data_IF_147345825177
#
_entry.id   IF_147345825177
#
_cell.length_a   1.000
_cell.length_b   1.000
_cell.length_c   1.000
_cell.angle_alpha   90.00
_cell.angle_beta   90.00
_cell.angle_gamma   90.00
#
_symmetry.space_group_name_H-M   'P 1'
#
loop_
_entity.id
_entity.type
_entity.pdbx_description
1 polymer ?
#
# COMPACT_ATOMS: atom_id res chain seq x y z
N UNK A 1 -19.80 -6.61 -17.85
CA UNK A 1 -19.36 -5.45 -17.25
C UNK A 1 -20.12 -4.34 -17.04
N UNK A 2 -21.10 -4.03 -16.06
CA UNK A 2 -22.09 -2.81 -15.79
C UNK A 2 -21.43 -1.63 -16.42
N UNK A 3 -22.07 -1.08 -17.44
CA UNK A 3 -21.44 0.00 -17.49
C UNK A 3 -22.40 1.49 -16.94
N UNK A 4 -23.25 0.72 -16.21
CA UNK A 4 -23.88 2.04 -15.09
C UNK A 4 -23.17 2.19 -14.03
N UNK A 5 -22.17 0.67 -13.34
CA UNK A 5 -21.87 0.96 -12.41
C UNK A 5 -19.88 0.89 -12.68
N UNK A 6 -19.45 1.69 -13.57
CA UNK A 6 -17.83 2.01 -13.81
C UNK A 6 -16.64 1.87 -12.29
N UNK A 7 -15.75 0.92 -12.25
CA UNK A 7 -15.02 1.43 -10.96
C UNK A 7 -14.26 2.81 -10.81
N UNK A 8 -14.54 3.39 -9.76
CA UNK A 8 -14.24 5.06 -8.99
C UNK A 8 -12.32 4.47 -8.71
N UNK A 9 -11.86 5.52 -8.81
CA UNK A 9 -10.41 5.86 -8.94
C UNK A 9 -9.84 7.14 -8.43
N UNK A 10 -9.55 7.19 -7.03
CA UNK A 10 -9.23 8.45 -6.63
C UNK A 10 -7.74 8.61 -7.28
N UNK A 11 -7.34 9.69 -7.43
CA UNK A 11 -6.05 10.03 -7.61
C UNK A 11 -5.94 11.56 -7.43
N UNK A 12 -5.10 11.71 -6.38
CA UNK A 12 -4.67 13.45 -6.01
C UNK A 12 -6.11 14.09 -5.49
N UNK A 13 -7.00 13.36 -4.90
CA UNK A 13 -8.17 13.88 -4.42
C UNK A 13 -9.30 13.78 -5.97
N UNK A 14 -9.00 13.86 -6.80
CA UNK A 14 -9.89 13.39 -8.22
C UNK A 14 -10.59 12.53 -8.32
N UNK A 15 -11.57 11.50 -8.21
CA UNK A 15 -12.25 10.37 -8.80
C UNK A 15 -12.18 10.34 -10.49
N UNK A 16 -11.98 9.08 -10.45
CA UNK A 16 -11.80 8.62 -12.26
C UNK A 16 -13.00 7.56 -12.03
N UNK A 17 -13.50 7.87 -13.41
CA UNK A 17 -14.74 6.61 -13.43
C UNK A 17 -13.59 5.44 -14.48
N UNK A 18 -12.99 4.60 -14.52
CA UNK A 18 -12.23 3.28 -14.78
C UNK A 18 -13.50 2.39 -15.40
N UNK A 19 -13.84 2.51 -16.88
CA UNK A 19 -13.91 1.20 -17.32
C UNK A 19 -13.08 0.32 -17.47
N UNK A 20 -13.23 -1.01 -17.11
CA UNK A 20 -11.95 -1.59 -17.68
C UNK A 20 -12.41 -2.14 -19.54
N UNK A 21 -11.30 -1.36 -20.01
CA UNK A 21 -11.43 -1.79 -21.65
C UNK A 21 -11.06 -2.92 -21.82
N UNK A 22 -11.49 -3.95 -22.06
CA UNK A 22 -11.48 -5.22 -23.01
C UNK A 22 -10.88 -4.53 -23.97
N UNK A 23 -11.31 -3.38 -24.51
CA UNK A 23 -10.90 -2.68 -25.76
C UNK A 23 -9.02 -2.73 -26.07
N UNK A 24 -8.26 -3.05 -25.00
CA UNK A 24 -7.15 -2.94 -24.47
C UNK A 24 -6.14 -4.61 -24.07
N UNK A 25 -7.44 -5.29 -24.83
CA UNK A 25 -6.70 -7.08 -24.54
C UNK A 25 -7.64 -7.53 -26.24
N UNK A 26 -7.76 -7.28 -27.00
CA UNK A 26 -8.39 -7.39 -28.25
C UNK A 26 -8.97 -7.05 -29.19
N UNK A 27 -8.14 -6.30 -30.51
CA UNK A 27 -8.96 -5.42 -31.29
C UNK A 27 -7.38 -5.75 -32.54
N UNK A 28 -7.12 -7.00 -32.64
CA UNK A 28 -6.61 -7.42 -34.19
C UNK A 28 -7.82 -7.54 -34.63
N UNK A 29 -8.19 -7.55 -36.24
CA UNK A 29 -8.65 -7.58 -36.70
C UNK A 29 -10.62 -7.01 -36.91
N UNK A 30 -10.66 -6.10 -37.46
CA UNK A 30 -11.97 -5.56 -38.44
C UNK A 30 -12.42 -4.27 -38.23
N UNK A 31 -12.74 -4.00 -39.53
CA UNK A 31 -13.18 -2.63 -39.94
C UNK A 31 -13.79 -1.43 -39.13
N UNK A 32 -14.03 0.01 -39.84
CA UNK A 32 -14.54 0.94 -38.64
C UNK A 32 -15.91 1.56 -38.70
N UNK A 33 -16.63 0.84 -37.58
CA UNK A 33 -17.58 1.61 -37.80
C UNK A 33 -17.76 2.80 -36.73
N UNK A 34 -18.20 4.00 -37.65
CA UNK A 34 -18.45 5.02 -37.63
C UNK A 34 -19.65 5.24 -36.60
N UNK A 35 -19.55 5.47 -35.27
CA UNK A 35 -20.79 6.49 -34.92
C UNK A 35 -20.76 7.78 -34.25
N UNK A 36 -21.58 8.09 -34.86
CA UNK A 36 -21.62 9.74 -34.74
C UNK A 36 -21.99 10.60 -33.58
N UNK A 37 -20.97 11.67 -33.85
CA UNK A 37 -20.31 12.70 -32.32
C UNK A 37 -21.61 12.65 -31.71
N UNK A 38 -21.92 12.43 -31.17
CA UNK A 38 -22.93 12.60 -29.77
C UNK A 38 -22.16 13.33 -28.50
N UNK A 39 -21.62 15.01 -28.83
CA UNK A 39 -21.25 15.53 -27.92
C UNK A 39 -21.86 15.29 -26.42
N UNK A 40 -21.44 14.55 -26.03
CA UNK A 40 -21.57 14.49 -24.88
C UNK A 40 -20.69 15.65 -23.47
N UNK A 41 -21.99 17.19 -23.49
CA UNK A 41 -21.47 18.89 -23.17
C UNK A 41 -21.08 17.71 -21.41
N UNK A 42 -20.31 17.08 -20.81
CA UNK A 42 -20.01 17.80 -19.51
C UNK A 42 -19.52 18.58 -19.21
N UNK A 43 -20.46 19.77 -19.02
CA UNK A 43 -19.73 21.22 -17.96
C UNK A 43 -20.28 20.45 -16.87
N UNK A 44 -19.01 21.28 -16.04
CA UNK A 44 -18.54 21.11 -14.39
C UNK A 44 -18.63 20.04 -14.55
N UNK A 45 -17.68 19.57 -14.05
CA UNK A 45 -16.60 19.59 -13.03
C UNK A 45 -15.58 20.37 -13.35
N UNK A 46 -14.93 21.43 -12.15
CA UNK A 46 -14.12 22.83 -12.67
C UNK A 46 -13.13 21.94 -12.21
N UNK A 47 -12.00 21.88 -13.35
CA UNK A 47 -10.78 20.95 -13.17
C UNK A 47 -9.54 22.03 -12.72
N UNK A 48 -9.67 22.63 -11.66
CA UNK A 48 -9.28 23.74 -10.55
C UNK A 48 -7.81 23.48 -10.23
N UNK A 49 -7.37 22.15 -10.73
CA UNK A 49 -5.85 21.26 -10.05
C UNK A 49 -4.80 21.55 -11.15
N UNK A 50 -5.50 21.61 -12.38
CA UNK A 50 -4.59 21.19 -13.84
C UNK A 50 -3.93 22.79 -13.88
N UNK A 51 -2.93 23.06 -13.66
CA UNK A 51 -2.20 24.69 -13.69
C UNK A 51 -2.22 24.65 -15.14
N UNK A 52 -2.32 25.06 -16.09
CA UNK A 52 -1.83 25.32 -17.59
C UNK A 52 -1.79 27.09 -17.78
N UNK A 53 -0.52 27.05 -18.02
CA UNK A 53 0.16 28.73 -18.33
C UNK A 53 0.63 28.39 -20.15
N UNK A 54 0.45 29.92 -19.68
CA UNK A 54 0.83 30.06 -21.76
C UNK A 54 2.34 30.33 -21.96
N UNK A 55 2.76 29.74 -22.81
CA UNK A 55 3.99 30.03 -23.42
C UNK A 55 4.08 29.91 -25.00
N UNK A 56 4.11 31.14 -25.35
CA UNK A 56 3.93 31.92 -26.42
C UNK A 56 2.54 31.38 -27.28
N UNK A 57 2.81 30.19 -28.32
CA UNK A 57 1.76 30.02 -29.29
C UNK A 57 1.30 28.88 -28.67
N UNK A 58 1.83 28.46 -27.73
CA UNK A 58 1.32 27.26 -26.85
C UNK A 58 1.08 27.52 -25.18
N UNK A 59 0.54 26.23 -24.70
CA UNK A 59 -0.07 25.95 -23.30
C UNK A 59 1.10 24.83 -23.22
N UNK A 60 1.18 25.19 -21.61
CA UNK A 60 2.10 24.18 -21.19
C UNK A 60 1.54 24.09 -19.13
N UNK A 61 1.67 22.43 -19.08
CA UNK A 61 1.36 22.27 -17.63
C UNK A 61 2.63 21.31 -17.19
N UNK A 62 3.02 21.46 -16.13
CA UNK A 62 4.09 21.02 -15.54
C UNK A 62 2.95 20.45 -13.93
N UNK A 63 3.86 18.77 -14.05
CA UNK A 63 3.72 18.49 -12.20
C UNK A 63 4.95 17.37 -12.48
N UNK A 64 4.86 16.67 -11.04
CA UNK A 64 5.59 15.95 -10.57
C UNK A 64 4.96 14.58 -10.76
N UNK A 65 6.32 12.75 -10.89
CA UNK A 65 6.13 11.96 -11.23
C UNK A 65 6.61 11.31 -10.25
N UNK A 66 7.11 10.08 -9.88
CA UNK A 66 8.13 9.56 -9.25
C UNK A 66 9.16 9.16 -10.27
N UNK A 67 9.96 9.63 -10.51
CA UNK A 67 10.97 8.20 -11.83
C UNK A 67 11.10 7.15 -11.93
N UNK A 68 10.74 6.71 -10.74
CA UNK A 68 10.38 4.75 -10.72
C UNK A 68 9.10 4.77 -11.94
N UNK A 69 8.07 5.49 -12.44
CA UNK A 69 7.19 5.69 -13.46
C UNK A 69 7.50 6.10 -14.94
N UNK A 70 9.20 6.91 -15.19
CA UNK A 70 9.18 7.42 -16.17
C UNK A 70 9.33 6.55 -17.38
N UNK A 71 9.82 4.93 -17.25
CA UNK A 71 9.68 4.36 -18.27
C UNK A 71 8.76 3.37 -18.78
N UNK A 72 7.51 3.63 -17.78
CA UNK A 72 6.02 2.94 -18.18
C UNK A 72 5.52 4.84 -19.06
N UNK A 73 5.87 5.41 -18.48
CA UNK A 73 5.28 7.02 -19.41
C UNK A 73 5.61 6.23 -20.94
N UNK A 74 7.31 6.86 -21.20
CA UNK A 74 7.49 6.30 -21.96
C UNK A 74 7.33 5.03 -23.07
N UNK A 75 7.66 4.10 -22.16
CA UNK A 75 6.98 2.73 -22.73
C UNK A 75 8.28 2.14 -23.55
N UNK A 76 8.40 0.86 -24.46
CA UNK A 76 9.29 0.46 -25.46
C UNK A 76 9.70 1.23 -26.54
N UNK A 77 10.51 1.51 -26.46
CA UNK A 77 11.02 2.20 -27.64
C UNK A 77 10.05 3.85 -28.00
N UNK A 78 9.79 4.04 -26.76
CA UNK A 78 8.86 5.69 -26.98
C UNK A 78 7.40 5.33 -27.63
N UNK A 79 6.92 4.00 -27.39
CA UNK A 79 5.66 3.40 -27.69
C UNK A 79 4.47 4.65 -27.09
N UNK A 80 4.30 3.97 -25.79
CA UNK A 80 3.21 4.65 -24.70
C UNK A 80 3.13 6.08 -24.90
N UNK A 81 4.47 6.89 -24.97
CA UNK A 81 4.82 8.56 -25.35
C UNK A 81 4.20 8.49 -26.59
N UNK A 82 4.47 8.22 -27.37
CA UNK A 82 4.21 8.60 -28.47
C UNK A 82 2.26 8.18 -28.72
N UNK A 83 1.91 7.33 -28.42
CA UNK A 83 0.69 6.98 -28.21
C UNK A 83 -0.31 7.75 -28.04
N UNK A 84 0.11 8.14 -26.44
CA UNK A 84 -0.49 9.63 -25.77
C UNK A 84 -0.53 10.77 -26.36
N UNK A 85 0.92 11.13 -26.81
CA UNK A 85 1.46 12.23 -27.82
C UNK A 85 -0.09 12.40 -29.21
N UNK A 86 -0.19 11.38 -30.04
CA UNK A 86 -0.68 11.12 -31.16
C UNK A 86 -2.54 11.16 -30.50
N UNK A 87 -2.78 10.28 -30.06
CA UNK A 87 -4.26 10.42 -29.01
C UNK A 87 -4.70 11.80 -28.88
N UNK A 88 -3.97 12.72 -28.19
CA UNK A 88 -4.65 13.79 -27.38
C UNK A 88 -4.14 14.99 -28.33
N UNK A 89 -3.38 14.94 -29.23
CA UNK A 89 -2.53 16.29 -30.12
C UNK A 89 -1.75 17.25 -29.22
N UNK A 90 -0.91 16.14 -27.98
CA UNK A 90 0.23 16.69 -27.25
C UNK A 90 1.31 16.85 -27.26
N UNK A 91 2.28 17.29 -26.81
CA UNK A 91 4.27 16.95 -26.81
C UNK A 91 4.10 16.23 -25.71
N UNK A 92 4.17 15.17 -24.65
CA UNK A 92 5.09 15.10 -23.78
C UNK A 92 6.51 14.82 -23.45
N UNK A 93 6.97 15.89 -22.54
CA UNK A 93 8.51 15.83 -21.83
C UNK A 93 8.53 15.07 -20.90
N UNK A 94 9.05 14.09 -20.63
CA UNK A 94 9.85 13.03 -19.67
C UNK A 94 11.13 13.65 -19.75
N UNK A 95 11.86 14.12 -18.23
CA UNK A 95 12.58 14.23 -18.17
C UNK A 95 13.87 12.45 -18.40
N UNK A 96 15.15 12.77 -18.81
CA UNK A 96 16.01 12.14 -19.08
C UNK A 96 16.36 11.54 -17.55
N UNK A 97 16.49 10.12 -17.70
CA UNK A 97 16.79 9.30 -16.68
C UNK A 97 17.55 9.32 -16.15
N UNK A 98 17.99 9.72 -14.54
CA UNK A 98 18.91 9.99 -13.54
C UNK A 98 18.45 11.68 -13.32
N UNK A 99 17.88 12.40 -13.67
CA UNK A 99 17.62 13.89 -13.54
C UNK A 99 15.72 13.51 -13.19
N UNK A 100 16.09 14.17 -11.71
CA UNK A 100 14.56 14.81 -11.07
C UNK A 100 13.93 15.80 -11.16
N UNK A 101 13.28 15.97 -11.78
CA UNK A 101 12.54 17.02 -12.06
C UNK A 101 10.96 16.95 -13.21
N UNK A 102 9.79 18.05 -13.18
CA UNK A 102 8.23 17.75 -13.49
C UNK A 102 8.48 17.04 -14.75
N UNK A 103 7.47 16.07 -15.06
CA UNK A 103 6.84 16.11 -16.40
C UNK A 103 6.57 17.57 -17.20
N UNK A 104 6.37 17.43 -18.31
CA UNK A 104 5.54 18.23 -18.88
C UNK A 104 4.62 18.22 -20.21
N UNK A 105 3.75 19.02 -20.12
CA UNK A 105 2.56 18.40 -21.35
C UNK A 105 2.50 20.00 -22.15
N UNK A 106 2.91 19.87 -23.60
CA UNK A 106 2.58 20.99 -24.19
C UNK A 106 1.82 20.51 -25.47
N UNK A 107 0.78 21.73 -25.79
CA UNK A 107 -0.50 21.47 -26.79
C UNK A 107 -0.68 23.25 -27.13
N UNK A 108 -1.79 22.92 -27.93
CA UNK A 108 -2.47 24.24 -28.51
C UNK A 108 -3.63 24.73 -28.03
N UNK A 109 -4.46 23.67 -27.16
CA UNK A 109 -5.77 23.79 -26.65
C UNK A 109 -5.08 23.16 -25.03
N UNK A 110 -6.15 23.88 -24.55
CA UNK A 110 -6.45 23.61 -22.87
C UNK A 110 -6.64 22.32 -22.65
N UNK A 111 -8.06 21.81 -23.84
CA UNK A 111 -8.53 20.92 -23.24
C UNK A 111 -7.96 19.25 -23.51
N UNK A 112 -7.03 19.44 -24.71
CA UNK A 112 -5.77 18.31 -24.85
C UNK A 112 -4.86 18.55 -23.99
N UNK A 113 -4.43 19.44 -23.74
CA UNK A 113 -3.75 19.20 -22.41
C UNK A 113 -4.01 18.11 -21.34
N UNK A 114 -5.30 18.76 -20.82
CA UNK A 114 -6.19 17.93 -19.34
C UNK A 114 -6.83 16.69 -19.76
N UNK A 115 -6.70 15.97 -20.84
CA UNK A 115 -7.06 14.76 -21.39
C UNK A 115 -5.75 14.31 -21.28
N UNK A 116 -4.26 14.50 -21.95
CA UNK A 116 -2.91 14.26 -21.73
C UNK A 116 -2.92 13.89 -20.45
N UNK A 117 -3.37 14.92 -19.82
CA UNK A 117 -2.68 14.84 -18.04
C UNK A 117 -3.77 13.26 -17.44
N UNK A 118 -5.16 13.29 -17.66
CA UNK A 118 -5.95 12.20 -17.39
C UNK A 118 -5.39 11.14 -18.14
N UNK A 119 -4.96 10.93 -18.82
CA UNK A 119 -4.64 9.50 -19.78
C UNK A 119 -3.06 9.13 -19.01
N UNK A 120 -2.25 10.17 -18.43
CA UNK A 120 -1.01 9.58 -17.46
C UNK A 120 -1.58 9.45 -16.44
N UNK A 121 -2.43 10.31 -16.07
CA UNK A 121 -2.89 9.23 -14.21
C UNK A 121 -3.19 8.19 -14.41
N UNK A 122 -4.05 7.55 -15.18
CA UNK A 122 -4.99 6.16 -15.06
C UNK A 122 -3.42 5.65 -15.69
N UNK A 123 -2.68 5.43 -16.50
CA UNK A 123 -1.33 4.82 -16.66
C UNK A 123 -0.30 4.56 -15.76
N UNK A 124 -0.29 5.79 -14.67
CA UNK A 124 0.69 5.47 -13.57
C UNK A 124 0.20 5.07 -12.59
N UNK A 125 -1.27 5.22 -12.08
CA UNK A 125 -2.34 4.23 -11.65
C UNK A 125 -2.59 2.70 -11.31
N UNK A 126 -2.65 2.68 -12.65
CA UNK A 126 -2.31 1.13 -13.17
C UNK A 126 -0.80 0.16 -12.84
N UNK A 127 0.10 0.88 -13.27
CA UNK A 127 1.15 0.66 -12.80
C UNK A 127 1.24 0.48 -11.41
N UNK A 128 0.92 1.80 -10.76
CA UNK A 128 1.40 1.62 -8.99
C UNK A 128 0.88 0.48 -8.02
N UNK A 129 -0.81 0.06 -9.14
CA UNK A 129 -1.35 -0.91 -8.36
C UNK A 129 -0.50 -2.39 -8.59
N UNK A 130 0.16 -2.60 -9.77
CA UNK A 130 1.11 -3.50 -9.99
C UNK A 130 2.60 -3.51 -9.47
N UNK A 131 2.74 -2.61 -8.76
CA UNK A 131 4.32 -2.63 -7.80
C UNK A 131 4.09 -3.15 -6.45
N UNK A 132 4.96 -3.73 -6.39
CA UNK A 132 4.95 -4.30 -4.91
C UNK A 132 5.16 -3.07 -3.65
N UNK A 133 4.12 -3.12 -2.69
CA UNK A 133 4.63 -2.41 -1.41
C UNK A 133 5.87 -2.00 -0.98
N UNK A 134 6.46 -1.23 -0.30
CA UNK A 134 7.76 -0.53 -0.54
C UNK A 134 7.80 -0.27 1.34
N UNK A 135 7.01 0.90 2.15
CA UNK A 135 6.96 1.10 3.20
C UNK A 135 5.61 0.47 4.12
N UNK A 136 5.70 0.36 5.09
CA UNK A 136 4.29 0.32 5.83
C UNK A 136 3.82 1.13 7.12
N UNK A 137 2.88 1.21 7.62
CA UNK A 137 2.60 1.93 9.04
C UNK A 137 2.39 0.94 9.90
N UNK A 138 2.70 0.78 11.17
CA UNK A 138 3.11 -0.09 12.22
C UNK A 138 2.96 0.57 13.74
N UNK A 139 2.73 0.06 14.91
CA UNK A 139 2.75 -0.50 15.79
C UNK A 139 4.03 -1.17 16.57
N UNK A 140 5.61 -0.38 16.99
CA UNK A 140 6.45 -1.99 17.42
C UNK A 140 5.90 -2.23 18.58
N UNK A 141 6.31 -4.02 18.51
CA UNK A 141 6.02 -4.80 19.75
C UNK A 141 7.18 -4.97 20.23
N UNK A 142 8.23 -4.96 19.78
CA UNK A 142 9.80 -5.27 20.50
C UNK A 142 10.21 -4.87 21.78
N UNK A 143 9.21 -5.06 22.61
CA UNK A 143 9.53 -4.44 24.09
C UNK A 143 10.11 -6.55 24.76
N UNK A 144 11.31 -5.76 25.41
CA UNK A 144 11.51 -7.28 25.56
C UNK A 144 11.01 -8.75 26.07
N UNK A 145 10.09 -7.99 27.16
CA UNK A 145 8.88 -8.95 27.78
C UNK A 145 8.46 -9.96 26.23
N UNK A 146 7.61 -8.71 25.12
CA UNK A 146 6.77 -9.75 24.13
C UNK A 146 8.08 -10.57 23.07
N UNK A 147 9.21 -10.04 23.54
CA UNK A 147 10.34 -10.99 22.51
C UNK A 147 10.63 -12.16 23.27
N UNK A 148 11.18 -11.99 24.90
CA UNK A 148 10.83 -12.86 25.65
C UNK A 148 10.02 -13.97 25.62
N UNK A 149 8.61 -13.79 25.67
CA UNK A 149 7.77 -15.08 25.27
C UNK A 149 7.48 -15.31 23.89
N UNK A 150 7.55 -14.68 22.95
CA UNK A 150 7.74 -14.70 21.88
C UNK A 150 8.65 -15.96 20.96
N UNK A 151 9.97 -15.78 22.01
CA UNK A 151 11.13 -16.88 21.95
C UNK A 151 11.02 -17.87 22.64
N UNK A 152 9.67 -18.13 23.52
CA UNK A 152 9.32 -18.96 24.40
C UNK A 152 8.66 -19.91 23.50
N UNK A 153 7.47 -19.59 23.19
CA UNK A 153 6.71 -19.69 21.92
C UNK A 153 7.33 -20.61 20.92
N UNK A 154 8.29 -19.92 19.94
CA UNK A 154 8.89 -20.49 18.71
C UNK A 154 9.66 -21.88 19.41
N UNK A 155 10.97 -21.63 20.55
CA UNK A 155 11.12 -22.63 20.96
C UNK A 155 10.47 -23.75 21.38
N UNK A 156 9.02 -23.77 22.30
CA UNK A 156 8.12 -25.13 22.89
C UNK A 156 7.01 -25.63 20.97
N UNK A 157 7.14 -24.40 19.97
CA UNK A 157 6.45 -24.96 18.75
C UNK A 157 7.82 -25.73 18.08
N UNK A 158 8.43 -24.88 18.20
CA UNK A 158 9.86 -25.90 17.32
C UNK A 158 10.24 -27.61 17.64
N UNK A 159 10.01 -27.84 19.69
CA UNK A 159 10.69 -28.36 20.50
C UNK A 159 9.23 -29.73 19.95
N UNK A 160 8.49 -29.36 19.77
CA UNK A 160 6.50 -29.99 19.87
C UNK A 160 6.76 -30.72 18.23
N UNK A 161 7.20 -29.70 17.02
CA UNK A 161 5.84 -29.63 16.23
C UNK A 161 7.13 -29.18 15.21
N UNK A 162 8.35 -29.25 15.07
CA UNK A 162 9.39 -29.40 13.91
C UNK A 162 9.69 -30.60 12.81
N UNK A 163 8.79 -31.26 12.98
CA UNK A 163 8.65 -32.37 12.21
C UNK A 163 8.16 -32.09 10.51
N UNK A 164 9.48 -33.47 10.26
CA UNK A 164 8.96 -33.37 8.56
C UNK A 164 7.99 -33.25 8.12
N UNK A 165 6.78 -34.05 8.90
CA UNK A 165 5.16 -33.78 8.36
C UNK A 165 4.31 -32.96 8.13
N UNK A 166 4.99 -31.71 8.90
CA UNK A 166 4.14 -30.79 9.64
C UNK A 166 4.87 -29.53 8.81
N UNK A 167 5.81 -29.11 8.07
CA UNK A 167 6.56 -28.46 6.98
C UNK A 167 6.59 -26.73 8.49
N UNK A 168 7.19 -27.51 9.79
CA UNK A 168 7.65 -26.44 10.32
C UNK A 168 8.96 -26.22 10.48
N UNK A 169 9.42 -25.16 10.58
CA UNK A 169 11.08 -24.68 10.18
C UNK A 169 11.41 -23.41 11.01
N UNK A 170 12.45 -23.31 11.62
CA UNK A 170 13.17 -22.23 12.13
C UNK A 170 12.71 -20.78 11.54
N UNK A 171 12.88 -21.15 10.25
CA UNK A 171 13.01 -20.06 8.94
C UNK A 171 11.19 -19.54 8.56
N UNK A 172 10.36 -19.94 9.41
CA UNK A 172 9.42 -19.63 9.13
C UNK A 172 9.01 -18.70 10.35
N UNK A 173 9.63 -18.28 11.18
CA UNK A 173 9.51 -17.67 12.80
C UNK A 173 10.06 -16.00 12.28
N UNK A 174 9.20 -14.99 12.77
CA UNK A 174 9.72 -13.68 12.66
C UNK A 174 10.75 -13.52 13.08
N UNK A 175 11.66 -12.23 12.95
CA UNK A 175 12.67 -11.82 13.86
C UNK A 175 12.19 -11.58 15.03
N UNK A 176 12.45 -11.26 16.08
CA UNK A 176 11.98 -10.84 17.41
C UNK A 176 12.11 -9.24 18.08
N UNK A 177 12.91 -8.73 17.17
CA UNK A 177 13.34 -7.77 16.81
C UNK A 177 12.02 -6.75 16.13
N UNK A 178 12.12 -7.67 14.89
CA UNK A 178 10.83 -6.92 14.20
C UNK A 178 9.59 -7.55 14.16
N UNK A 179 9.25 -7.72 15.24
CA UNK A 179 7.53 -8.10 15.74
C UNK A 179 6.96 -6.26 16.42
N UNK A 180 5.72 -6.19 15.50
CA UNK A 180 4.84 -5.40 14.79
C UNK A 180 3.39 -5.63 14.96
N UNK A 181 2.76 -4.58 14.85
CA UNK A 181 1.26 -5.06 14.37
C UNK A 181 1.02 -3.78 13.20
N UNK A 182 0.81 -4.43 12.28
CA UNK A 182 0.78 -3.21 10.61
C UNK A 182 -0.39 -3.20 10.52
N UNK A 183 -0.73 -1.25 10.51
CA UNK A 183 -1.62 -0.36 10.26
C UNK A 183 -2.30 -0.58 9.16
N UNK A 184 -1.35 -0.42 8.07
CA UNK A 184 -1.55 -0.25 6.40
C UNK A 184 -0.43 -0.08 5.55
N UNK A 185 -0.02 -0.48 4.55
CA UNK A 185 0.74 -0.65 3.26
C UNK A 185 0.69 0.43 2.61
N UNK A 186 2.22 0.81 1.89
CA UNK A 186 2.55 1.69 1.57
C UNK A 186 3.37 1.89 0.67
N UNK A 187 3.50 2.29 -1.08
CA UNK A 187 3.81 2.35 -1.65
C UNK A 187 4.84 3.82 -2.63
N UNK A 188 5.70 3.90 -1.71
CA UNK A 188 6.73 5.37 -2.08
C UNK A 188 7.69 5.09 -2.09
N UNK A 189 7.94 5.26 -3.83
CA UNK A 189 8.95 5.38 -4.58
C UNK A 189 9.96 6.51 -4.67
N UNK A 190 10.00 7.68 -4.35
CA UNK A 190 11.00 8.35 -3.72
C UNK A 190 10.83 9.02 -2.76
N UNK A 191 11.57 10.12 -2.32
CA UNK A 191 12.14 11.10 -1.13
C UNK A 191 10.54 12.45 -0.88
N UNK A 192 9.78 12.09 -2.47
CA UNK A 192 8.73 13.31 -1.89
C UNK A 192 7.60 12.94 -1.53
N UNK A 193 7.45 11.35 -1.91
CA UNK A 193 5.97 10.34 -1.20
C UNK A 193 7.12 10.22 0.02
N UNK A 194 7.80 10.12 0.60
CA UNK A 194 7.92 9.43 1.50
C UNK A 194 7.85 10.70 2.77
N UNK A 195 8.33 12.20 2.11
CA UNK A 195 8.09 13.14 3.51
C UNK A 195 6.79 13.28 3.26
N UNK A 196 6.07 13.52 2.40
CA UNK A 196 4.32 13.69 1.98
C UNK A 196 3.62 12.34 2.73
N UNK A 197 4.06 11.51 3.36
CA UNK A 197 3.68 10.12 3.81
C UNK A 197 4.14 10.66 5.37
N UNK A 198 4.88 11.21 5.51
CA UNK A 198 5.30 11.23 7.14
C UNK A 198 4.88 12.83 7.29
N UNK A 199 4.30 13.84 6.58
CA UNK A 199 3.84 14.84 6.88
C UNK A 199 2.13 14.88 7.38
N UNK A 200 1.66 13.58 6.10
CA UNK A 200 0.59 12.88 6.51
C UNK A 200 0.32 11.92 7.91
N UNK A 201 1.17 11.66 8.12
CA UNK A 201 1.23 10.97 9.73
C UNK A 201 1.20 12.34 10.92
N UNK A 202 2.16 12.95 10.94
CA UNK A 202 1.77 13.89 11.61
C UNK A 202 0.56 15.05 11.68
N UNK A 203 0.10 14.78 11.03
CA UNK A 203 -0.87 15.64 10.10
C UNK A 203 -2.16 15.14 11.13
N UNK A 204 -2.12 13.29 11.19
CA UNK A 204 -2.86 12.35 11.31
C UNK A 204 -2.76 12.60 12.98
N UNK A 205 -1.69 12.62 13.79
CA UNK A 205 -1.76 12.57 14.61
C UNK A 205 -2.79 13.71 15.53
N UNK A 206 -2.37 14.92 14.92
CA UNK A 206 -3.21 16.01 15.65
C UNK A 206 -4.70 16.19 15.41
N UNK A 207 -4.95 15.96 13.94
CA UNK A 207 -6.45 15.73 13.93
C UNK A 207 -7.40 14.79 14.03
N UNK A 208 -6.49 13.68 14.12
CA UNK A 208 -7.18 12.13 14.69
C UNK A 208 -6.82 11.13 15.75
N UNK A 209 -5.62 10.94 16.06
CA UNK A 209 -4.78 10.16 17.20
C UNK A 209 -5.02 10.49 18.14
N UNK A 210 -4.75 12.40 18.30
CA UNK A 210 -5.21 12.93 19.97
C UNK A 210 -6.21 12.95 20.51
N UNK A 211 -7.14 13.43 19.36
CA UNK A 211 -8.85 13.41 19.55
C UNK A 211 -9.43 12.24 20.23
N UNK A 212 -8.89 11.33 19.54
CA UNK A 212 -9.39 9.68 19.70
C UNK A 212 -8.26 9.80 21.32
N UNK A 213 -7.48 9.99 21.36
CA UNK A 213 -6.62 9.62 23.05
C UNK A 213 -7.11 10.64 23.78
N UNK A 214 -7.63 11.51 23.61
CA UNK A 214 -8.11 13.02 25.34
C UNK A 214 -8.73 12.09 26.39
N UNK A 215 -9.41 11.48 25.87
CA UNK A 215 -10.45 11.12 26.31
C UNK A 215 -10.47 10.02 27.36
N UNK A 216 -9.29 8.83 27.70
CA UNK A 216 -8.63 8.03 28.52
C UNK A 216 -7.57 8.30 29.11
N UNK A 217 -7.45 6.75 29.95
CA UNK A 217 -6.02 6.49 30.11
C UNK A 217 -5.75 5.72 28.67
N UNK A 218 -3.86 5.90 29.11
CA UNK A 218 -3.05 5.73 28.06
C UNK A 218 -3.71 4.43 27.41
N UNK A 219 -3.58 4.05 26.02
CA UNK A 219 -4.41 3.04 25.45
C UNK A 219 -3.09 1.78 25.60
N UNK A 220 -4.01 0.59 26.26
CA UNK A 220 -3.23 -0.54 26.50
C UNK A 220 -3.38 -1.37 24.91
N UNK A 221 -2.10 -2.53 24.32
CA UNK A 221 -2.83 -3.45 23.65
C UNK A 221 -1.93 -5.02 24.26
N UNK A 222 -2.99 -5.62 24.40
CA UNK A 222 -2.70 -7.11 24.89
C UNK A 222 -2.91 -7.96 23.69
N UNK A 223 -1.42 -8.88 23.84
CA UNK A 223 -1.64 -9.31 22.99
C UNK A 223 -1.78 -10.89 23.20
N UNK A 224 -2.47 -11.95 23.28
CA UNK A 224 -3.08 -13.12 23.85
C UNK A 224 -3.42 -14.14 22.31
N UNK A 225 -2.89 -15.28 22.77
CA UNK A 225 -3.45 -16.31 21.80
C UNK A 225 -2.95 -16.46 20.01
N UNK A 226 -3.32 -17.01 19.06
CA UNK A 226 -2.76 -17.60 18.06
C UNK A 226 -3.77 -17.48 16.88
N UNK A 227 -4.06 -16.95 16.20
CA UNK A 227 -5.07 -17.40 14.82
C UNK A 227 -4.17 -17.48 13.39
N UNK A 228 -4.60 -17.57 11.95
CA UNK A 228 -4.18 -17.52 11.06
C UNK A 228 -5.16 -16.50 9.97
N UNK A 229 -4.55 -16.14 9.15
CA UNK A 229 -5.28 -15.34 8.01
C UNK A 229 -6.42 -16.30 7.14
N UNK A 230 -6.42 -17.45 6.97
CA UNK A 230 -7.50 -18.04 6.65
C UNK A 230 -8.13 -18.96 7.53
N UNK A 231 -9.24 -19.53 6.87
CA UNK A 231 -10.07 -20.58 8.17
C UNK A 231 -9.79 -21.75 8.02
N UNK A 232 -8.34 -22.38 7.43
CA UNK A 232 -7.81 -23.74 7.52
C UNK A 232 -6.72 -23.91 8.40
N UNK A 233 -7.04 -24.74 9.68
CA UNK A 233 -5.95 -24.71 10.06
C UNK A 233 -4.61 -25.82 10.24
N UNK A 234 -4.94 -26.74 8.83
CA UNK A 234 -4.27 -27.68 8.09
C UNK A 234 -3.24 -26.62 7.29
N UNK A 235 -3.70 -25.62 6.66
CA UNK A 235 -3.59 -25.27 5.07
C UNK A 235 -3.03 -23.95 5.48
N UNK A 236 -1.85 -23.51 6.66
CA UNK A 236 -1.80 -22.04 6.80
C UNK A 236 -0.55 -21.63 6.29
N UNK A 237 -0.58 -20.14 5.90
CA UNK A 237 0.40 -19.56 5.56
C UNK A 237 1.16 -18.23 6.27
N UNK A 238 0.28 -17.51 6.95
CA UNK A 238 0.66 -16.96 8.37
C UNK A 238 -0.29 -17.51 9.58
N UNK A 239 0.45 -17.34 10.85
CA UNK A 239 0.20 -17.66 11.50
C UNK A 239 0.70 -16.28 12.43
N UNK A 240 -0.29 -15.57 13.68
CA UNK A 240 0.18 -14.43 13.98
C UNK A 240 -0.80 -14.77 15.28
N UNK A 241 -0.16 -13.84 16.28
CA UNK A 241 -0.35 -13.03 17.74
C UNK A 241 -2.03 -12.86 17.63
N UNK A 242 -3.14 -12.57 18.27
CA UNK A 242 -4.05 -12.21 18.03
C UNK A 242 -4.32 -10.84 18.85
N UNK A 243 -4.58 -9.56 18.88
CA UNK A 243 -4.49 -8.34 19.26
C UNK A 243 -5.90 -8.55 19.72
N UNK A 244 -6.34 -8.48 21.50
CA UNK A 244 -7.27 -8.17 22.31
C UNK A 244 -8.08 -7.24 21.78
N UNK A 245 -9.62 -7.69 21.80
CA UNK A 245 -10.37 -6.74 21.38
C UNK A 245 -10.38 -5.09 21.96
N UNK A 246 -10.32 -4.04 21.48
CA UNK A 246 -10.46 -2.95 22.14
C UNK A 246 -11.13 -2.28 21.34
N UNK A 247 -11.88 -1.62 20.99
CA UNK A 247 -13.13 -0.56 20.38
C UNK A 247 -12.16 0.59 19.61
N UNK A 248 -11.63 1.14 20.79
CA UNK A 248 -11.02 2.36 20.89
C UNK A 248 -9.66 1.95 19.68
N UNK A 249 -9.14 1.21 20.17
CA UNK A 249 -7.58 0.94 18.93
C UNK A 249 -8.01 0.53 17.56
N UNK A 250 -8.99 -0.28 17.99
CA UNK A 250 -9.76 0.20 16.37
C UNK A 250 -9.85 1.17 15.48
N UNK A 251 -10.79 1.74 16.29
CA UNK A 251 -11.32 3.21 15.79
C UNK A 251 -10.33 3.66 15.36
N UNK A 252 -8.73 4.15 16.13
CA UNK A 252 -7.67 5.06 16.15
C UNK A 252 -7.04 4.25 14.92
N UNK A 253 -6.69 2.91 14.69
CA UNK A 253 -5.98 2.28 13.29
C UNK A 253 -7.31 2.17 12.20
N UNK A 254 -8.08 2.63 12.47
CA UNK A 254 -8.92 2.77 11.09
C UNK A 254 -9.15 3.57 10.72
N UNK A 255 -9.43 5.16 11.68
CA UNK A 255 -9.47 6.48 11.28
C UNK A 255 -7.91 6.88 10.55
N UNK A 256 -7.01 6.08 11.48
CA UNK A 256 -5.49 6.42 10.84
C UNK A 256 -5.25 6.37 9.52
N UNK A 257 -6.16 4.69 8.82
CA UNK A 257 -6.19 3.76 8.11
C UNK A 257 -7.06 5.29 6.45
N UNK A 258 -8.36 5.42 7.17
CA UNK A 258 -8.74 6.32 6.25
C UNK A 258 -8.52 7.83 5.80
N UNK A 259 -7.39 8.05 7.09
CA UNK A 259 -7.13 9.60 6.95
C UNK A 259 -5.98 9.30 5.27
N UNK A 260 -5.20 8.65 5.81
CA UNK A 260 -4.37 8.35 4.83
C UNK A 260 -4.96 7.59 3.23
N UNK A 261 -6.11 6.92 3.49
CA UNK A 261 -7.04 7.12 2.19
C UNK A 261 -7.16 8.75 1.63
N UNK A 262 -7.81 9.66 2.51
CA UNK A 262 -7.97 10.61 2.00
C UNK A 262 -6.94 11.23 1.10
N UNK A 263 -5.56 11.33 1.75
CA UNK A 263 -4.32 11.55 0.89
C UNK A 263 -3.96 10.93 -0.15
N UNK A 264 -4.47 10.11 -0.45
CA UNK A 264 -4.58 9.36 -1.69
C UNK A 264 -2.41 8.18 -1.44
N UNK A 265 -3.10 8.20 -0.29
CA UNK A 265 -1.64 7.07 -0.04
C UNK A 265 -2.07 5.47 0.30
N UNK A 266 -2.90 5.35 0.64
CA UNK A 266 -3.66 4.00 0.74
C UNK A 266 -4.74 3.97 0.33
N UNK A 267 -5.29 2.28 -0.12
CA UNK A 267 -6.35 2.27 -0.70
C UNK A 267 -6.95 1.49 0.89
N UNK A 268 -8.58 1.84 0.61
CA UNK A 268 -9.07 0.62 1.60
C UNK A 268 -9.79 -0.61 1.22
N UNK A 269 -8.91 -1.31 1.56
CA UNK A 269 -9.04 -2.57 1.72
C UNK A 269 -10.04 -3.58 1.88
N UNK A 270 -11.08 -3.06 2.78
CA UNK A 270 -11.45 -3.48 4.44
C UNK A 270 -12.18 -2.50 4.86
N UNK A 271 -13.15 -2.75 5.47
CA UNK A 271 -14.12 -1.80 6.48
C UNK A 271 -13.09 -1.23 7.77
N UNK A 272 -12.72 -2.35 8.05
CA UNK A 272 -12.06 -2.24 9.36
C UNK A 272 -10.54 -3.17 9.12
N UNK A 273 -9.76 -2.63 9.69
CA UNK A 273 -8.06 -3.33 10.10
C UNK A 273 -8.05 -4.71 10.83
N UNK A 274 -7.67 -5.31 10.27
CA UNK A 274 -7.11 -6.74 10.77
C UNK A 274 -6.12 -6.37 11.60
N UNK A 275 -6.24 -6.26 12.89
CA UNK A 275 -5.22 -5.90 14.05
C UNK A 275 -4.47 -7.32 14.18
N UNK A 276 -3.13 -7.76 13.87
CA UNK A 276 -2.44 -8.93 14.43
C UNK A 276 -1.33 -8.36 14.21
N UNK A 277 -0.19 -9.61 14.71
CA UNK A 277 1.33 -9.45 15.06
C UNK A 277 1.75 -11.02 14.22
N UNK A 278 1.92 -10.46 13.28
CA UNK A 278 2.39 -11.89 12.40
C UNK A 278 4.31 -12.48 13.67
N UNK A 279 3.90 -13.37 13.48
CA UNK A 279 4.87 -14.68 14.60
C UNK A 279 5.21 -15.57 13.02
N UNK A 280 5.28 -16.15 12.74
CA UNK A 280 5.51 -17.10 11.32
C UNK A 280 4.91 -16.85 10.03
N UNK A 281 5.46 -16.74 9.14
CA UNK A 281 5.33 -17.12 7.24
C UNK A 281 5.75 -17.45 6.64
N UNK A 282 5.21 -18.78 5.39
CA UNK A 282 5.77 -19.16 4.95
C UNK A 282 6.52 -18.51 4.06
N UNK A 283 6.31 -16.92 3.78
CA UNK A 283 7.05 -16.40 2.83
C UNK A 283 8.61 -15.36 3.63
N UNK A 284 9.56 -16.22 4.68
CA UNK A 284 10.54 -15.61 5.41
C UNK A 284 11.30 -16.60 5.00
N UNK A 285 10.78 -18.01 4.23
CA UNK A 285 11.61 -19.25 3.59
C UNK A 285 12.41 -18.23 2.97
N UNK A 286 13.69 -18.12 2.66
CA UNK A 286 14.74 -17.47 1.46
C UNK A 286 15.08 -18.54 0.62
N UNK A 287 14.25 -20.02 0.41
CA UNK A 287 14.44 -20.99 -0.88
C UNK A 287 13.82 -21.14 -1.79
N UNK A 288 14.78 -21.01 -3.07
CA UNK A 288 14.32 -20.92 -4.07
C UNK A 288 13.86 -21.84 -4.39
N UNK A 289 13.66 -23.26 -3.91
CA UNK A 289 13.16 -24.65 -4.09
C UNK A 289 11.57 -24.30 -4.05
N UNK A 290 10.93 -24.09 -5.53
CA UNK A 290 9.60 -24.44 -5.69
C UNK A 290 8.81 -25.50 -4.70
N UNK A 291 9.70 -26.61 -4.50
CA UNK A 291 8.57 -27.90 -3.55
C UNK A 291 8.03 -27.31 -2.49
N UNK A 292 8.88 -26.46 -1.31
CA UNK A 292 8.22 -25.69 -0.19
C UNK A 292 7.58 -24.71 -0.08
N UNK A 293 6.97 -24.12 -1.07
CA UNK A 293 6.39 -22.78 -0.80
C UNK A 293 4.39 -23.69 -0.17
N UNK A 294 5.16 -24.45 0.66
CA UNK A 294 4.07 -25.47 1.39
C UNK A 294 3.54 -24.65 2.66
N UNK A 295 2.36 -24.51 2.70
CA UNK A 295 1.76 -24.23 4.01
C UNK A 295 1.87 -25.13 5.36
N UNK A 296 1.56 -24.63 6.45
CA UNK A 296 1.74 -25.30 7.75
C UNK A 296 0.50 -26.16 8.18
N UNK A 297 0.68 -27.11 8.85
CA UNK A 297 -0.38 -27.73 9.54
C UNK A 297 -0.11 -26.99 11.28
N UNK A 298 -0.92 -25.85 11.56
CA UNK A 298 -0.89 -25.40 12.84
C UNK A 298 -1.87 -25.83 13.21
N UNK A 299 -2.82 -26.93 13.09
CA UNK A 299 -3.81 -27.63 14.29
C UNK A 299 -3.44 -27.75 15.65
N UNK A 300 -2.33 -28.28 15.75
CA UNK A 300 -1.53 -28.65 17.15
C UNK A 300 -1.46 -26.90 18.15
N UNK A 301 -0.72 -25.99 17.13
CA UNK A 301 -0.13 -24.96 17.65
C UNK A 301 -1.12 -24.52 17.83
N UNK A 302 -2.12 -24.05 17.09
CA UNK A 302 -3.62 -23.48 17.81
C UNK A 302 -4.24 -24.15 18.91
N UNK A 303 -4.45 -25.22 19.34
CA UNK A 303 -4.68 -25.99 20.76
C UNK A 303 -3.91 -25.54 21.52
N UNK A 304 -2.85 -25.71 21.52
CA UNK A 304 -1.81 -25.71 22.93
C UNK A 304 -1.49 -24.05 23.01
N UNK A 305 -1.54 -23.31 21.67
CA UNK A 305 -1.63 -21.97 22.19
C UNK A 305 -2.65 -20.80 22.00
N UNK A 306 -3.67 -21.67 22.11
CA UNK A 306 -4.90 -20.94 22.03
C UNK A 306 -5.24 -19.24 22.97
N UNK A 307 -4.60 -19.84 24.26
CA UNK A 307 -4.16 -18.29 25.45
C UNK A 307 -3.29 -17.81 25.71
N UNK A 308 -1.83 -18.14 24.60
CA UNK A 308 -0.84 -18.12 25.41
C UNK A 308 -0.84 -16.35 25.54
N UNK A 309 -0.47 -15.69 26.59
CA UNK A 309 -0.18 -14.60 26.39
C UNK A 309 1.32 -13.91 26.39
N UNK A 310 1.61 -13.27 24.96
CA UNK A 310 2.49 -12.69 24.63
C UNK A 310 3.19 -11.60 25.22
N UNK A 311 2.16 -10.42 25.79
CA UNK A 311 2.04 -9.48 26.87
C UNK A 311 1.26 -8.16 26.48
N UNK A 312 1.29 -7.14 26.98
CA UNK A 312 0.78 -5.67 26.71
C UNK A 312 1.88 -5.31 27.02
N UNK A 313 1.39 -4.11 25.93
CA UNK A 313 1.84 -2.64 25.53
C UNK A 313 1.27 -1.54 25.68
N UNK A 314 1.84 -0.53 26.32
CA UNK A 314 1.14 0.83 26.08
C UNK A 314 1.09 1.14 24.44
N UNK A 315 0.46 1.95 24.10
CA UNK A 315 0.87 2.64 22.31
C UNK A 315 0.98 4.00 22.89
N UNK A 316 2.75 3.95 22.23
CA UNK A 316 3.11 5.20 22.54
C UNK A 316 3.89 5.98 21.24
N UNK A 317 3.97 5.02 19.88
CA UNK A 317 4.62 5.26 19.01
C UNK A 317 3.43 4.43 17.75
N UNK A 318 3.77 5.51 16.49
CA UNK A 318 3.29 4.66 15.36
C UNK A 318 4.79 4.69 14.23
N UNK A 319 4.99 4.29 13.32
CA UNK A 319 6.15 4.43 12.62
C UNK A 319 5.28 4.22 11.05
N UNK A 320 6.59 5.03 10.19
CA UNK A 320 6.75 4.31 8.83
C UNK A 320 8.04 3.89 8.47
N UNK A 321 7.50 2.28 8.36
CA UNK A 321 8.70 1.46 8.49
C UNK A 321 9.19 1.11 6.88
N UNK A 322 10.27 1.00 6.36
CA UNK A 322 10.73 0.53 5.05
C UNK A 322 10.68 -0.92 4.90
N UNK A 323 10.50 -2.04 3.91
CA UNK A 323 10.16 -3.10 3.91
C UNK A 323 11.76 -3.61 3.44
N UNK A 324 11.92 -4.94 4.11
CA UNK A 324 13.17 -5.32 3.66
C UNK A 324 14.69 -5.26 4.27
N UNK A 325 14.33 -4.05 5.05
CA UNK A 325 15.59 -3.55 5.75
C UNK A 325 15.66 -3.35 7.05
N UNK A 326 17.07 -3.62 7.71
CA UNK A 326 17.39 -3.57 9.39
C UNK A 326 17.88 -2.14 9.45
N UNK A 327 17.84 -1.92 10.26
CA UNK A 327 18.68 -0.91 11.73
C UNK A 327 19.19 -1.26 12.55
N UNK A 328 20.25 -0.62 13.76
CA UNK A 328 21.14 -0.80 14.63
C UNK A 328 20.38 -1.88 15.12
N UNK A 329 19.21 -1.66 15.65
CA UNK A 329 18.48 -2.37 16.63
C UNK A 329 17.76 -3.57 16.06
N UNK A 330 17.99 -4.12 14.54
CA UNK A 330 17.81 -4.81 13.85
C UNK A 330 16.12 -5.20 13.65
N UNK A 331 15.89 -3.60 13.75
CA UNK A 331 13.80 -3.44 13.69
C UNK A 331 14.48 -2.70 12.10
N UNK A 332 13.08 -2.37 11.65
CA UNK A 332 13.41 -1.79 10.54
C UNK A 332 13.76 -0.56 10.12
N UNK A 333 14.24 -0.42 9.50
CA UNK A 333 14.42 1.28 9.63
C UNK A 333 13.18 2.37 8.69
N UNK A 334 13.11 2.99 9.76
CA UNK A 334 11.59 4.15 10.01
C UNK A 334 12.54 5.44 8.98
N UNK A 335 11.41 5.59 8.48
CA UNK A 335 11.49 6.73 7.55
C UNK A 335 11.14 7.79 8.50
N UNK A 336 10.20 7.92 9.32
CA UNK A 336 9.54 8.84 10.22
C UNK A 336 8.77 8.05 11.20
N UNK A 337 8.53 8.82 11.97
CA UNK A 337 7.80 8.27 13.43
C UNK A 337 7.13 9.62 14.61
N UNK A 338 5.91 8.92 14.75
CA UNK A 338 5.04 10.43 15.78
C UNK A 338 5.40 9.58 17.37
N UNK A 339 5.43 9.84 18.40
CA UNK A 339 5.13 9.29 19.36
C UNK A 339 3.66 10.14 20.27
N UNK A 340 3.08 9.00 20.96
CA UNK A 340 1.77 9.42 21.23
C UNK A 340 1.73 10.10 22.42
#
# INVERSE_FOLDING_TARGET
MDVLEPELVWINGRCYRFYESSAWKNMDTSAPYVEDEELVSSEDESDTDIEIVSCGTMFKHTFYVPTAFYANIIGAKGSTRKRLESETGTTIEVPRKGKVADIAILGRDRKAIISARHRIDLLIEDVRKKKRYTHFLSIPLNKQEIIDNFNSFKTDVLEKYAKSTRNIDESLFQTASKLHITIGMLKLFDDNEKKQAFDVLNDCKEKVIKPILEESEPLKIQLRGVECMNDDPTEVKVLFAKISQNDKLQKLVDETVNHFVDFGLMKKERENVKLHATLMNVSFKDDHSSRFKEKIDATEIFKDHKETLFGEITLNQIDISELGTASKNNYYKSIGSITI
#
